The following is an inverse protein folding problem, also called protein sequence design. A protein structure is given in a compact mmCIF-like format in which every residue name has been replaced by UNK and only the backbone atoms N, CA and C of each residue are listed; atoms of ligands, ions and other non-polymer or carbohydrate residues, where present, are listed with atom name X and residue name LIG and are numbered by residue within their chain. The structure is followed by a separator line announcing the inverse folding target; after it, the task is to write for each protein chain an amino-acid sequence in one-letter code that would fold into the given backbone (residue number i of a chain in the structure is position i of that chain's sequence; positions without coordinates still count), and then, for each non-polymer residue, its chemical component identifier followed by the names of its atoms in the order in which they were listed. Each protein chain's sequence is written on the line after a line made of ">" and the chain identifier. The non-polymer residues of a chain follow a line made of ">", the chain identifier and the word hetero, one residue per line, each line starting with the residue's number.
data_IF_852218036699
#
_entry.id   IF_852218036699
#
_cell.length_a   1.000
_cell.length_b   1.000
_cell.length_c   1.000
_cell.angle_alpha   90.00
_cell.angle_beta   90.00
_cell.angle_gamma   90.00
#
_symmetry.space_group_name_H-M   'P 1'
#
loop_
_entity.id
_entity.type
_entity.pdbx_description
1 polymer ?
#
# COMPACT_ATOMS: atom_id res chain seq x y z
N UNK A 1 -0.90 3.76 19.61
CA UNK A 1 -2.29 4.14 19.33
C UNK A 1 -2.24 6.14 19.47
N UNK A 2 -1.66 6.54 20.54
CA UNK A 2 -2.04 8.03 20.93
C UNK A 2 -1.80 8.78 19.61
N UNK A 3 -0.70 8.38 18.51
CA UNK A 3 -0.62 8.87 17.65
C UNK A 3 -0.84 8.83 16.07
N UNK A 4 -1.89 7.84 16.32
CA UNK A 4 -2.08 6.90 14.80
C UNK A 4 -2.69 7.44 14.24
N UNK A 5 -3.68 8.36 14.91
CA UNK A 5 -5.02 9.13 13.67
C UNK A 5 -4.32 10.60 13.27
N UNK A 6 -3.51 10.99 13.91
CA UNK A 6 -2.99 11.93 13.25
C UNK A 6 -1.49 11.83 12.98
N UNK A 7 -0.84 10.83 13.17
CA UNK A 7 0.39 11.09 12.72
C UNK A 7 0.72 9.53 11.35
N UNK A 8 -0.39 8.59 11.35
CA UNK A 8 -0.24 7.21 10.37
C UNK A 8 -0.03 7.65 9.12
N UNK A 9 -0.27 9.10 7.86
CA UNK A 9 0.64 9.16 7.14
C UNK A 9 1.51 10.10 6.97
N UNK A 10 2.35 10.52 7.91
CA UNK A 10 4.04 11.10 7.93
C UNK A 10 5.00 10.00 8.36
N UNK A 11 5.62 9.35 6.89
CA UNK A 11 6.51 8.64 6.86
C UNK A 11 8.09 8.79 7.69
N UNK A 12 8.08 10.01 8.02
CA UNK A 12 9.22 10.43 9.34
C UNK A 12 9.01 10.05 10.75
N UNK A 13 7.67 9.60 10.93
CA UNK A 13 7.03 9.61 12.90
C UNK A 13 6.63 7.90 12.36
N UNK A 14 7.08 7.07 13.43
CA UNK A 14 7.01 5.61 13.87
C UNK A 14 5.44 5.41 14.44
N UNK A 15 4.66 6.05 14.44
CA UNK A 15 3.02 5.89 14.33
C UNK A 15 2.32 4.95 13.81
N UNK A 16 2.82 3.85 12.77
CA UNK A 16 2.20 2.68 12.52
C UNK A 16 2.07 1.58 13.93
N UNK A 17 0.72 0.80 13.86
CA UNK A 17 0.88 -0.21 14.57
C UNK A 17 2.44 -1.02 14.62
N UNK A 18 2.61 -1.55 13.47
CA UNK A 18 3.91 -2.63 12.94
C UNK A 18 3.84 -3.91 12.89
N UNK A 19 2.54 -4.25 12.92
CA UNK A 19 1.83 -5.35 13.39
C UNK A 19 1.20 -6.38 11.84
N UNK A 20 1.60 -5.47 10.76
CA UNK A 20 1.46 -6.21 9.18
C UNK A 20 1.82 -7.35 8.87
N UNK A 21 3.48 -8.02 9.34
CA UNK A 21 3.90 -8.83 9.50
C UNK A 21 3.44 -10.24 10.20
N UNK A 22 2.77 -9.79 11.13
CA UNK A 22 2.72 -10.39 12.15
C UNK A 22 0.84 -11.13 11.74
N UNK A 23 0.24 -10.17 11.35
CA UNK A 23 -0.96 -10.42 10.74
C UNK A 23 -0.83 -11.14 9.68
N UNK A 24 -0.21 -11.13 8.52
CA UNK A 24 -0.10 -11.82 7.34
C UNK A 24 0.33 -13.46 7.77
N UNK A 25 0.94 -13.35 8.43
CA UNK A 25 1.50 -15.16 9.22
C UNK A 25 0.76 -15.54 9.92
N UNK A 26 -0.69 -15.03 10.53
CA UNK A 26 -1.39 -15.31 11.45
C UNK A 26 -1.01 -15.59 12.94
N UNK A 27 0.28 -14.51 12.83
CA UNK A 27 0.50 -14.98 14.42
C UNK A 27 0.25 -14.14 15.47
N UNK A 28 -0.79 -13.36 15.37
CA UNK A 28 -1.62 -12.64 15.82
C UNK A 28 -3.14 -12.58 14.99
N UNK A 29 -4.08 -12.80 16.14
CA UNK A 29 -5.55 -12.41 15.36
C UNK A 29 -5.89 -11.29 15.56
N UNK A 30 -6.36 -10.51 14.12
CA UNK A 30 -6.55 -9.18 13.92
C UNK A 30 -7.58 -8.96 14.74
N UNK A 31 -8.96 -10.08 14.86
CA UNK A 31 -9.94 -9.48 16.04
C UNK A 31 -9.18 -9.60 17.61
N UNK A 32 -8.19 -10.12 18.03
CA UNK A 32 -7.57 -9.62 18.92
C UNK A 32 -7.11 -8.59 19.30
N UNK A 33 -6.46 -7.71 18.30
CA UNK A 33 -5.84 -6.91 18.49
C UNK A 33 -6.76 -5.33 18.09
N UNK A 34 -7.99 -5.98 17.86
CA UNK A 34 -9.46 -4.54 17.67
C UNK A 34 -9.88 -4.90 19.14
N UNK A 35 -9.69 -5.56 19.90
CA UNK A 35 -10.40 -5.94 21.12
C UNK A 35 -9.82 -5.53 22.38
N UNK A 36 -8.44 -5.24 21.82
CA UNK A 36 -7.41 -4.57 22.76
C UNK A 36 -6.97 -3.47 22.62
N UNK A 37 -7.37 -2.40 21.40
CA UNK A 37 -7.30 -1.32 21.58
C UNK A 37 -8.53 -0.29 21.13
N UNK A 38 -9.70 -1.43 21.41
CA UNK A 38 -11.25 -0.96 21.70
C UNK A 38 -11.32 -0.21 23.21
N UNK A 39 -10.61 -0.98 24.15
CA UNK A 39 -10.27 -0.68 25.15
C UNK A 39 -9.69 1.25 26.03
N UNK A 40 -9.44 1.31 24.56
CA UNK A 40 -8.54 2.87 24.92
C UNK A 40 -9.67 4.03 23.63
N UNK A 41 -10.87 3.61 23.64
CA UNK A 41 -11.55 4.26 22.81
C UNK A 41 -12.03 5.88 23.58
N UNK A 42 -11.89 5.49 24.81
CA UNK A 42 -12.31 6.32 25.82
C UNK A 42 -11.45 7.71 25.38
N UNK A 43 -9.82 7.38 25.63
CA UNK A 43 -9.00 8.89 25.41
C UNK A 43 -7.85 8.49 24.63
N UNK A 44 -8.26 8.14 23.32
CA UNK A 44 -7.77 8.23 21.89
C UNK A 44 -9.08 7.42 20.78
N UNK A 45 -10.09 8.03 20.88
CA UNK A 45 -11.25 7.51 19.68
C UNK A 45 -10.65 7.85 18.34
N UNK A 46 -10.05 9.24 17.98
CA UNK A 46 -9.98 9.17 16.09
C UNK A 46 -9.32 8.24 16.05
N UNK A 47 -7.70 7.86 16.86
CA UNK A 47 -6.60 6.96 16.81
C UNK A 47 -7.20 5.57 16.33
N UNK A 48 -8.38 4.67 17.49
CA UNK A 48 -8.73 3.84 17.38
C UNK A 48 -9.93 3.45 16.35
N UNK A 49 -10.85 4.35 15.83
CA UNK A 49 -11.64 4.33 14.84
C UNK A 49 -10.87 3.97 13.55
N UNK A 50 -9.70 5.13 13.30
CA UNK A 50 -8.98 4.86 12.34
C UNK A 50 -8.32 3.41 12.07
N UNK A 51 -7.62 3.14 13.25
CA UNK A 51 -7.27 1.61 13.38
C UNK A 51 -7.72 0.54 13.16
N UNK A 52 -9.10 0.72 13.36
CA UNK A 52 -9.96 -0.59 13.18
C UNK A 52 -10.50 -0.15 11.48
N UNK A 53 -10.71 0.88 11.03
CA UNK A 53 -11.09 1.22 9.69
C UNK A 53 -10.04 0.25 8.71
N UNK A 54 -8.67 0.49 9.09
CA UNK A 54 -7.76 -0.22 8.41
C UNK A 54 -7.65 -1.72 8.39
N UNK A 55 -7.77 -1.85 10.02
CA UNK A 55 -7.35 -3.60 10.18
C UNK A 55 -8.75 -4.75 9.94
N UNK A 56 -9.73 -3.58 9.86
CA UNK A 56 -11.18 -5.03 9.38
C UNK A 56 -11.50 -3.95 7.92
N UNK A 57 -11.86 -2.92 7.67
CA UNK A 57 -12.40 -2.34 6.78
C UNK A 57 -11.21 -2.69 5.51
N UNK A 58 -10.42 -2.25 5.37
CA UNK A 58 -9.39 -2.38 4.29
C UNK A 58 -8.91 -3.56 3.98
N UNK A 59 -8.22 -4.37 5.50
CA UNK A 59 -8.27 -5.76 5.27
C UNK A 59 -9.06 -6.79 4.86
N UNK A 60 -10.52 -6.97 5.22
CA UNK A 60 -11.03 -7.46 5.14
C UNK A 60 -12.02 -7.10 3.75
N UNK A 61 -11.88 -5.75 2.89
CA UNK A 61 -11.72 -5.83 1.72
C UNK A 61 -11.09 -6.06 0.39
N UNK A 62 -9.54 -6.28 1.23
CA UNK A 62 -8.47 -7.19 0.16
C UNK A 62 -8.90 -8.36 0.18
N UNK A 63 -9.51 -9.52 0.88
CA UNK A 63 -9.86 -10.65 1.22
C UNK A 63 -10.70 -10.34 0.29
N UNK A 64 -12.30 -9.98 0.32
CA UNK A 64 -13.23 -9.69 -0.58
C UNK A 64 -12.97 -9.72 -1.95
N UNK A 65 -12.29 -8.72 -2.16
CA UNK A 65 -11.55 -8.64 -3.86
C UNK A 65 -11.18 -9.74 -4.19
N UNK A 66 -9.70 -10.42 -3.95
CA UNK A 66 -9.37 -11.60 -4.43
C UNK A 66 -10.04 -12.64 -4.21
N UNK A 67 -10.99 -12.93 -2.87
CA UNK A 67 -12.07 -14.08 -3.09
C UNK A 67 -13.06 -13.96 -4.04
N UNK A 68 -13.46 -12.75 -4.45
CA UNK A 68 -14.75 -12.63 -5.44
C UNK A 68 -14.50 -11.99 -6.39
N UNK A 69 -12.72 -12.30 -6.74
CA UNK A 69 -12.22 -11.49 -8.21
C UNK A 69 -11.31 -12.56 -8.70
N UNK A 70 -11.87 -13.75 -9.83
CA UNK A 70 -10.58 -14.52 -9.86
C UNK A 70 -9.38 -13.54 -10.90
N UNK A 71 -9.35 -12.59 -11.44
CA UNK A 71 -8.31 -11.79 -11.77
C UNK A 71 -7.75 -10.51 -11.19
N UNK A 72 -7.78 -10.71 -9.81
CA UNK A 72 -7.66 -9.69 -8.42
C UNK A 72 -5.85 -9.65 -9.03
N UNK A 73 -5.15 -9.65 -9.91
CA UNK A 73 -3.65 -10.12 -9.75
C UNK A 73 -3.09 -9.23 -11.15
N UNK A 74 -3.81 -8.63 -12.00
CA UNK A 74 -4.02 -8.33 -13.18
C UNK A 74 -4.78 -7.17 -13.94
N UNK A 75 -4.78 -6.50 -14.77
CA UNK A 75 -5.31 -5.27 -15.34
C UNK A 75 -7.00 -5.38 -15.38
N UNK A 76 -7.34 -6.65 -15.99
CA UNK A 76 -8.69 -7.36 -16.17
C UNK A 76 -9.54 -7.40 -15.08
N UNK A 77 -9.03 -7.40 -13.64
CA UNK A 77 -9.57 -7.60 -12.46
C UNK A 77 -10.12 -5.96 -11.91
N UNK A 78 -9.18 -5.31 -12.64
CA UNK A 78 -10.13 -3.68 -12.28
C UNK A 78 -11.03 -3.25 -12.81
N UNK A 79 -11.70 -2.21 -12.20
CA UNK A 79 -13.36 -1.50 -12.90
C UNK A 79 -12.73 -1.10 -13.73
N UNK A 80 -13.86 -1.45 -14.94
CA UNK A 80 -14.25 -0.77 -16.75
C UNK A 80 -13.90 1.08 -16.85
N UNK A 81 -13.97 1.22 -15.59
CA UNK A 81 -13.64 2.91 -16.09
C UNK A 81 -12.54 2.82 -15.94
N UNK A 82 -11.61 2.00 -15.40
CA UNK A 82 -10.24 2.16 -14.92
C UNK A 82 -9.23 1.24 -15.72
N UNK A 83 -10.00 0.74 -16.88
CA UNK A 83 -9.33 -0.04 -17.82
C UNK A 83 -9.07 0.88 -18.73
N UNK A 84 -10.68 1.27 -18.83
CA UNK A 84 -10.93 2.38 -20.20
C UNK A 84 -9.49 3.80 -20.48
N UNK A 85 -9.92 4.38 -18.99
CA UNK A 85 -8.57 5.17 -18.79
C UNK A 85 -7.20 4.79 -19.08
N UNK A 86 -6.93 3.46 -18.57
CA UNK A 86 -5.60 3.41 -18.68
C UNK A 86 -5.18 2.91 -20.69
N UNK A 87 -5.85 2.03 -21.17
CA UNK A 87 -6.28 1.98 -22.67
C UNK A 87 -6.32 3.59 -23.16
N UNK A 88 -6.89 4.19 -22.96
CA UNK A 88 -7.11 5.80 -23.47
C UNK A 88 -5.67 6.48 -23.16
N UNK A 89 -4.93 6.06 -22.57
CA UNK A 89 -3.46 6.76 -22.17
C UNK A 89 -2.35 5.97 -22.71
N UNK A 90 -2.77 4.68 -23.64
CA UNK A 90 -1.59 3.78 -23.85
C UNK A 90 -0.56 4.23 -24.80
N UNK A 91 -0.57 5.42 -25.38
CA UNK A 91 0.29 5.81 -26.36
C UNK A 91 0.58 7.10 -25.73
N UNK A 92 0.75 7.73 -24.67
CA UNK A 92 1.36 8.75 -24.14
C UNK A 92 2.69 8.57 -23.98
N UNK A 93 3.67 9.27 -24.32
CA UNK A 93 4.46 9.17 -24.07
C UNK A 93 5.12 9.25 -22.92
N UNK A 94 5.74 8.50 -21.92
CA UNK A 94 6.77 8.22 -20.92
C UNK A 94 7.57 9.51 -20.54
N UNK A 95 7.63 10.08 -19.56
CA UNK A 95 9.28 10.88 -19.57
C UNK A 95 10.20 10.14 -19.08
N UNK A 96 10.34 8.98 -18.24
CA UNK A 96 10.78 7.91 -17.95
C UNK A 96 10.19 6.70 -17.87
N UNK A 97 11.53 6.20 -18.28
CA UNK A 97 11.10 4.42 -18.28
C UNK A 97 12.26 3.13 -17.89
N UNK A 98 11.92 2.87 -17.06
CA UNK A 98 13.10 2.19 -16.15
C UNK A 98 12.81 0.93 -16.14
N UNK A 99 13.95 -0.40 -16.14
CA UNK A 99 13.73 -1.52 -16.05
C UNK A 99 13.50 -1.76 -14.83
N UNK A 100 12.74 -3.33 -14.37
CA UNK A 100 12.38 -3.98 -13.38
C UNK A 100 14.08 -4.04 -12.73
N UNK A 101 15.30 -4.49 -13.25
CA UNK A 101 16.13 -4.36 -12.39
C UNK A 101 16.90 -2.89 -11.67
N UNK A 102 16.51 -1.87 -12.64
CA UNK A 102 16.85 -0.44 -12.14
C UNK A 102 15.47 0.01 -10.83
N UNK A 103 14.56 -0.10 -11.15
CA UNK A 103 13.48 0.20 -9.69
C UNK A 103 13.66 -0.82 -8.81
N UNK A 104 14.06 -2.46 -8.72
CA UNK A 104 14.14 -2.95 -7.78
C UNK A 104 15.80 -2.34 -6.80
N UNK A 105 16.75 -1.76 -7.61
CA UNK A 105 18.22 -0.93 -7.33
C UNK A 105 18.15 0.35 -6.75
N UNK A 106 16.88 0.76 -6.91
CA UNK A 106 16.86 2.27 -6.58
C UNK A 106 17.13 2.91 -7.25
N UNK A 107 17.48 3.01 -8.55
CA UNK A 107 18.51 3.88 -9.34
C UNK A 107 17.05 4.52 -10.28
N UNK A 108 16.73 5.32 -10.01
CA UNK A 108 15.94 6.50 -10.35
C UNK A 108 15.85 7.83 -10.35
N UNK A 109 15.62 8.49 -10.73
CA UNK A 109 15.80 10.30 -10.75
C UNK A 109 15.21 10.57 -9.29
N UNK A 110 14.29 9.86 -8.46
CA UNK A 110 13.62 10.52 -7.68
C UNK A 110 13.95 9.82 -6.11
N UNK A 111 14.74 10.52 -5.32
CA UNK A 111 15.00 10.13 -4.19
C UNK A 111 14.23 9.79 -3.35
N UNK A 112 13.08 10.50 -3.03
CA UNK A 112 11.75 10.15 -2.49
C UNK A 112 11.41 8.59 -2.85
N UNK A 113 11.28 8.17 -3.72
CA UNK A 113 10.89 7.13 -4.24
C UNK A 113 12.03 5.91 -3.95
N UNK A 114 13.56 6.25 -4.42
CA UNK A 114 14.54 5.47 -3.78
C UNK A 114 14.34 4.99 -2.65
N UNK A 115 13.92 6.09 -1.69
CA UNK A 115 14.04 5.86 -0.02
C UNK A 115 13.39 5.04 0.08
N UNK A 116 11.95 5.58 -0.49
CA UNK A 116 11.11 4.17 -0.07
C UNK A 116 11.08 3.06 -0.43
N UNK A 117 11.81 2.40 -1.69
CA UNK A 117 12.48 1.52 -2.30
C UNK A 117 13.55 0.52 -1.35
N UNK A 118 14.12 1.55 -1.14
CA UNK A 118 15.47 1.17 -0.16
C UNK A 118 15.44 0.51 1.17
N UNK A 119 13.73 1.41 2.07
CA UNK A 119 13.33 0.96 3.22
C UNK A 119 12.91 -0.71 3.12
N UNK A 120 11.87 -0.96 2.02
CA UNK A 120 11.46 -2.11 1.71
C UNK A 120 12.53 -3.32 1.21
N UNK A 121 13.87 -2.72 1.21
CA UNK A 121 14.65 -3.68 0.76
C UNK A 121 15.49 -4.19 2.16
N UNK A 122 15.63 -3.26 2.99
CA UNK A 122 16.63 -2.86 4.20
C UNK A 122 15.53 -3.58 5.08
N UNK A 123 14.24 -3.24 5.14
CA UNK A 123 13.75 -3.45 6.62
C UNK A 123 12.41 -4.12 6.35
N UNK A 124 12.34 -4.79 5.09
CA UNK A 124 10.84 -5.87 5.22
C UNK A 124 9.30 -5.32 5.03
N UNK A 125 9.55 -3.72 4.72
CA UNK A 125 8.26 -2.93 5.09
C UNK A 125 8.92 -2.09 4.93
N UNK A 126 8.14 -1.46 3.74
CA UNK A 126 7.67 0.32 3.56
C UNK A 126 6.81 0.78 4.05
N UNK A 127 6.79 2.26 4.70
CA UNK A 127 5.75 2.91 5.27
C UNK A 127 4.77 3.00 4.49
N UNK A 128 3.19 2.63 5.02
CA UNK A 128 2.13 2.51 4.48
C UNK A 128 1.58 3.70 3.49
N UNK A 129 2.17 4.63 3.92
CA UNK A 129 1.61 6.12 3.04
C UNK A 129 2.83 5.97 1.96
N UNK A 130 4.33 5.69 1.85
CA UNK A 130 4.98 5.54 0.61
C UNK A 130 4.20 4.37 -0.07
N UNK A 131 4.28 3.23 0.00
CA UNK A 131 3.60 2.49 -0.63
C UNK A 131 2.55 2.81 -1.93
N UNK A 132 1.65 3.75 -2.27
CA UNK A 132 0.90 4.55 -2.45
C UNK A 132 1.51 5.51 -3.60
N UNK A 133 2.42 5.97 -3.44
CA UNK A 133 3.15 6.63 -3.82
C UNK A 133 4.27 6.02 -4.78
N UNK A 134 4.79 4.93 -4.63
CA UNK A 134 5.86 3.85 -5.37
C UNK A 134 5.31 3.44 -5.85
N UNK A 135 3.81 2.67 -5.71
CA UNK A 135 3.23 2.31 -6.54
C UNK A 135 2.43 3.00 -8.02
N UNK A 136 2.42 3.90 -7.79
CA UNK A 136 2.03 4.84 -8.55
C UNK A 136 3.12 5.56 -9.45
N UNK A 137 4.61 5.57 -8.86
CA UNK A 137 5.32 5.75 -9.65
C UNK A 137 5.91 4.99 -10.49
N UNK A 138 5.37 3.57 -10.59
CA UNK A 138 5.85 2.23 -11.16
C UNK A 138 5.28 2.69 -12.57
N UNK A 139 3.58 2.67 -11.82
CA UNK A 139 3.18 2.84 -13.34
C UNK A 139 3.08 3.92 -14.28
N UNK A 140 3.86 5.08 -13.80
CA UNK A 140 4.20 6.43 -14.30
C UNK A 140 5.65 6.06 -15.19
N UNK A 141 6.21 5.22 -14.77
CA UNK A 141 7.77 4.90 -15.34
C UNK A 141 8.08 3.33 -15.78
N UNK A 142 6.70 2.61 -16.27
CA UNK A 142 7.29 1.36 -17.03
C UNK A 142 6.54 1.54 -18.41
N UNK A 143 6.86 0.29 -19.68
CA UNK A 143 6.03 0.92 -20.89
C UNK A 143 4.31 0.55 -20.91
N UNK A 144 3.86 -0.01 -19.50
CA UNK A 144 2.61 -0.23 -19.59
C UNK A 144 2.14 -0.65 -18.28
N UNK A 145 0.72 -0.35 -18.43
CA UNK A 145 -0.18 -0.71 -16.90
C UNK A 145 -0.20 -2.07 -16.25
N UNK A 146 0.20 -2.82 -17.32
CA UNK A 146 0.18 -4.85 -17.34
C UNK A 146 1.58 -4.45 -16.51
N UNK A 147 2.72 -3.88 -17.50
CA UNK A 147 4.31 -4.43 -16.96
C UNK A 147 4.03 -3.50 -15.49
N UNK A 148 3.77 -2.28 -15.03
CA UNK A 148 3.65 -1.54 -13.90
C UNK A 148 3.35 -3.28 -12.83
N UNK A 149 2.25 -3.43 -13.07
CA UNK A 149 1.53 -4.60 -12.35
C UNK A 149 1.75 -5.70 -11.84
N UNK A 150 2.78 -6.77 -12.70
CA UNK A 150 3.48 -7.65 -12.79
C UNK A 150 4.84 -7.70 -11.88
#
# INVERSE_FOLDING_TARGET
>A
IKMFGSKRNDPTVNALSNLSPYFHFGQISVQRAILCVKKLGSSHKESVDAFVEEAVIRRELSDNFCYYNKKYDSIEGAYDWAKKTLNDHKKDKRTYVYTRSELEESKTHDDLWNSAQLQLVREGKMHGFLRMYWAKKILEWTASPEEALA
#
